data_IF_120223457480
#
_entry.id   IF_120223457480
#
_cell.length_a   1.000
_cell.length_b   1.000
_cell.length_c   1.000
_cell.angle_alpha   90.00
_cell.angle_beta   90.00
_cell.angle_gamma   90.00
#
_symmetry.space_group_name_H-M   'P 1'
#
loop_
_entity.id
_entity.type
_entity.pdbx_description
1 polymer ?
#
# COMPACT_ATOMS: atom_id res chain seq x y z
N UNK A 1 -31.15 -9.41 -3.69
CA UNK A 1 -30.35 -10.00 -3.40
C UNK A 1 -28.93 -9.66 -3.59
N UNK A 2 -28.94 -9.45 -5.12
CA UNK A 2 -27.68 -9.25 -5.45
C UNK A 2 -27.52 -8.40 -4.99
N UNK A 3 -28.21 -7.14 -5.20
CA UNK A 3 -27.54 -5.57 -4.76
C UNK A 3 -27.16 -5.35 -3.31
N UNK A 4 -27.92 -6.22 -2.02
CA UNK A 4 -27.55 -5.99 -0.95
C UNK A 4 -25.79 -6.56 -1.11
N UNK A 5 -25.73 -7.88 -1.94
CA UNK A 5 -24.05 -8.62 -1.77
C UNK A 5 -23.40 -7.47 -2.59
N UNK A 6 -23.76 -6.83 -3.39
CA UNK A 6 -22.61 -5.51 -3.93
C UNK A 6 -22.36 -4.00 -3.06
N UNK A 7 -23.25 -3.94 -2.29
CA UNK A 7 -23.55 -3.10 -1.02
C UNK A 7 -22.47 -3.72 0.07
N UNK A 8 -22.53 -4.94 0.21
CA UNK A 8 -21.56 -5.48 1.16
C UNK A 8 -20.12 -5.75 0.99
N UNK A 9 -20.47 -6.00 -0.79
CA UNK A 9 -18.84 -6.29 -1.26
C UNK A 9 -18.34 -4.69 -1.35
N UNK A 10 -18.96 -3.65 -1.79
CA UNK A 10 -18.28 -2.19 -1.64
C UNK A 10 -17.70 -1.53 -0.20
N UNK A 11 -18.86 -1.47 0.54
CA UNK A 11 -18.76 -1.36 2.51
C UNK A 11 -17.05 -2.10 2.15
N UNK A 12 -17.37 -3.37 2.73
CA UNK A 12 -15.68 -4.05 3.11
C UNK A 12 -14.87 -3.51 2.20
N UNK A 13 -14.94 -3.37 0.56
CA UNK A 13 -13.99 -2.82 -0.32
C UNK A 13 -13.12 -1.07 0.17
N UNK A 14 -14.18 -0.44 0.47
CA UNK A 14 -13.97 0.74 1.28
C UNK A 14 -13.76 0.86 2.22
N UNK A 15 -13.81 0.11 3.49
CA UNK A 15 -13.57 -0.19 4.72
C UNK A 15 -11.97 -0.54 4.86
N UNK A 16 -11.63 -1.48 4.01
CA UNK A 16 -10.34 -2.16 3.94
C UNK A 16 -8.71 -1.32 3.18
N UNK A 17 -9.99 -0.31 2.19
CA UNK A 17 -9.15 0.64 1.07
C UNK A 17 -8.79 1.69 2.34
N UNK A 18 -9.91 2.22 3.05
CA UNK A 18 -9.32 2.73 4.20
C UNK A 18 -8.30 2.53 5.22
N UNK A 19 -8.28 1.63 5.64
CA UNK A 19 -7.12 0.69 6.80
C UNK A 19 -6.03 0.67 6.14
N UNK A 20 -6.08 0.20 4.70
CA UNK A 20 -4.62 0.25 4.11
C UNK A 20 -4.26 1.66 3.81
N UNK A 21 -4.91 2.48 3.28
CA UNK A 21 -4.44 4.00 3.17
C UNK A 21 -4.00 4.36 4.88
N UNK A 22 -4.73 4.04 6.26
CA UNK A 22 -4.24 4.47 7.14
C UNK A 22 -2.99 3.68 7.50
N UNK A 23 -2.52 2.93 7.55
CA UNK A 23 -1.51 1.69 7.62
C UNK A 23 -0.40 2.32 6.82
N UNK A 24 -0.33 3.07 5.90
CA UNK A 24 0.64 3.20 4.79
C UNK A 24 0.64 4.74 5.18
N UNK A 25 -0.59 5.13 5.30
CA UNK A 25 0.02 6.70 6.36
C UNK A 25 0.79 7.00 7.50
N UNK A 26 -0.01 5.96 8.63
CA UNK A 26 0.86 5.76 9.60
C UNK A 26 2.27 5.33 9.61
N UNK A 27 2.75 3.97 8.32
CA UNK A 27 4.23 3.64 8.13
C UNK A 27 5.20 4.81 7.30
N UNK A 28 4.50 5.70 6.13
CA UNK A 28 5.19 6.96 5.64
C UNK A 28 5.40 7.57 6.62
N UNK A 29 4.21 8.04 7.59
CA UNK A 29 4.67 9.13 9.00
C UNK A 29 5.80 8.27 9.35
N UNK A 30 5.99 7.48 10.15
CA UNK A 30 6.53 6.53 11.27
C UNK A 30 7.63 5.40 9.92
N UNK A 31 8.10 6.36 8.87
CA UNK A 31 9.39 5.54 8.59
C UNK A 31 10.40 4.75 9.80
N UNK A 32 10.31 3.32 9.96
CA UNK A 32 10.25 2.98 10.98
C UNK A 32 11.72 3.23 11.31
N UNK A 33 12.32 3.65 12.46
CA UNK A 33 13.82 3.17 12.42
C UNK A 33 14.76 1.94 12.56
N UNK A 34 13.56 0.71 12.96
CA UNK A 34 13.55 -0.24 13.09
C UNK A 34 14.60 -1.00 11.86
N UNK A 35 13.85 -0.71 10.57
CA UNK A 35 14.39 -1.41 9.31
C UNK A 35 14.86 -0.18 8.50
N UNK A 36 15.07 0.86 9.02
CA UNK A 36 16.32 1.67 8.02
C UNK A 36 16.91 2.82 9.19
N UNK A 37 18.12 2.69 9.85
CA UNK A 37 18.46 3.42 10.77
C UNK A 37 18.47 4.84 10.92
N UNK A 38 18.19 5.65 11.59
CA UNK A 38 18.34 7.09 11.14
C UNK A 38 19.06 7.50 11.32
N UNK A 39 21.09 6.63 11.32
CA UNK A 39 22.15 6.78 11.35
C UNK A 39 22.32 7.18 9.53
N UNK A 40 21.55 6.48 8.94
CA UNK A 40 21.16 7.14 6.89
C UNK A 40 20.96 8.33 7.09
N UNK A 41 20.12 9.09 8.16
CA UNK A 41 19.47 10.33 7.43
C UNK A 41 21.08 11.40 8.07
N UNK A 42 21.95 11.24 8.78
CA UNK A 42 23.02 11.80 9.55
C UNK A 42 24.42 11.15 8.91
N UNK A 43 24.60 12.13 8.21
CA UNK A 43 26.30 12.32 8.04
C UNK A 43 26.87 13.23 8.61
N UNK A 44 27.73 13.17 9.95
CA UNK A 44 29.07 14.18 10.52
C UNK A 44 27.90 15.11 11.27
N UNK A 45 27.01 14.10 12.11
CA UNK A 45 26.09 15.46 13.00
C UNK A 45 25.22 16.22 11.88
N UNK A 46 25.16 16.16 10.72
CA UNK A 46 24.26 17.34 10.09
C UNK A 46 23.34 16.31 9.52
N UNK A 47 22.07 16.53 9.19
CA UNK A 47 21.10 16.39 8.14
C UNK A 47 21.79 15.99 6.29
N UNK A 48 22.05 14.73 5.90
CA UNK A 48 22.51 14.34 4.74
C UNK A 48 21.96 15.60 3.39
N UNK A 49 22.76 15.59 2.58
CA UNK A 49 22.30 16.65 1.86
C UNK A 49 22.02 15.57 0.75
N UNK A 50 22.46 14.44 0.35
CA UNK A 50 21.92 13.58 -0.34
C UNK A 50 21.14 12.80 0.12
N UNK A 51 19.16 12.75 0.15
CA UNK A 51 18.62 11.51 0.87
C UNK A 51 18.20 10.58 -0.03
N UNK A 52 18.78 10.85 -1.74
CA UNK A 52 18.37 9.59 -3.04
C UNK A 52 18.39 8.27 -2.62
N UNK A 53 19.25 7.88 -1.90
CA UNK A 53 19.49 6.34 -1.68
C UNK A 53 18.57 5.91 -0.73
N UNK A 54 18.10 6.71 0.88
CA UNK A 54 17.31 7.09 1.64
C UNK A 54 16.24 6.67 0.54
N UNK A 55 15.51 7.81 0.11
CA UNK A 55 14.27 7.59 -0.40
C UNK A 55 13.90 6.42 -1.22
N UNK A 56 14.86 6.11 -1.78
CA UNK A 56 15.02 4.61 -2.77
C UNK A 56 15.13 3.57 -1.89
N UNK A 57 15.47 3.78 -0.62
CA UNK A 57 15.10 1.99 0.59
C UNK A 57 13.43 2.30 0.88
N UNK A 58 13.09 3.76 1.42
CA UNK A 58 11.77 3.55 1.93
C UNK A 58 10.50 3.03 0.59
N UNK A 59 11.14 3.23 -0.86
CA UNK A 59 9.88 3.31 -1.61
C UNK A 59 10.19 2.11 -1.84
N UNK A 60 11.08 1.03 -1.93
CA UNK A 60 11.34 -0.24 -1.87
C UNK A 60 10.60 -0.95 -0.76
N UNK A 61 10.93 -0.68 0.44
CA UNK A 61 10.08 -1.30 1.67
C UNK A 61 8.45 -1.15 1.43
N UNK A 62 8.47 0.16 1.08
CA UNK A 62 7.15 0.21 0.95
C UNK A 62 6.50 -0.34 -0.43
N UNK A 63 6.60 -0.49 -1.23
CA UNK A 63 6.73 -1.40 -2.28
C UNK A 63 6.27 -3.23 -2.10
N UNK A 64 7.44 -3.54 -0.96
CA UNK A 64 7.00 -4.62 -0.30
C UNK A 64 6.08 -4.57 0.08
N UNK A 65 5.29 -3.90 1.68
CA UNK A 65 4.26 -3.89 2.13
C UNK A 65 3.15 -3.53 1.14
N UNK A 66 3.22 -3.31 0.12
CA UNK A 66 2.10 -2.52 -0.79
C UNK A 66 1.99 -4.04 -1.39
N UNK A 67 2.94 -4.70 -2.03
CA UNK A 67 2.75 -6.06 -2.25
C UNK A 67 2.01 -7.27 -1.57
N UNK A 68 2.38 -7.10 -0.30
CA UNK A 68 1.75 -7.58 0.92
C UNK A 68 0.48 -7.75 0.73
N UNK A 69 0.38 -6.34 1.19
CA UNK A 69 -1.32 -5.95 1.59
C UNK A 69 -1.99 -6.37 0.47
N UNK A 70 -1.56 -6.21 -0.60
CA UNK A 70 -2.55 -6.90 -2.63
C UNK A 70 -1.98 -8.48 -2.52
N UNK A 71 -1.26 -8.99 -2.36
CA UNK A 71 -1.81 -10.39 -1.91
C UNK A 71 -2.86 -11.35 -0.83
N UNK A 72 -2.71 -10.26 0.53
CA UNK A 72 -3.68 -10.06 1.27
C UNK A 72 -5.09 -9.62 0.56
N UNK A 73 -5.28 -8.71 0.28
CA UNK A 73 -6.48 -8.46 -0.81
C UNK A 73 -7.31 -9.58 -1.32
N UNK A 74 -6.11 -10.27 -2.59
CA UNK A 74 -6.31 -11.14 -3.08
C UNK A 74 -6.92 -12.67 -2.87
N UNK A 75 -6.40 -12.71 -1.61
CA UNK A 75 -6.92 -13.84 -1.15
C UNK A 75 -8.44 -13.59 -0.70
N UNK A 76 -8.68 -12.70 0.30
CA UNK A 76 -10.10 -11.71 0.60
C UNK A 76 -10.88 -11.54 -0.52
N UNK A 77 -10.49 -10.94 -1.56
CA UNK A 77 -11.57 -11.01 -2.24
C UNK A 77 -12.02 -12.01 -3.35
N UNK A 78 -11.09 -13.41 -3.48
CA UNK A 78 -10.99 -14.46 -4.06
C UNK A 78 -12.33 -15.21 -3.09
N UNK A 79 -12.30 -15.39 -1.86
CA UNK A 79 -13.45 -15.95 -0.52
C UNK A 79 -14.24 -15.40 -0.87
N UNK A 80 -14.14 -13.88 -0.82
CA UNK A 80 -15.98 -13.08 -0.98
C UNK A 80 -16.52 -13.38 -2.75
N UNK A 81 -15.62 -13.16 -3.55
CA UNK A 81 -16.51 -13.84 -4.74
C UNK A 81 -16.83 -15.30 -5.12
N UNK A 82 -16.23 -16.20 -4.45
CA UNK A 82 -16.37 -17.18 -3.93
C UNK A 82 -17.89 -17.68 -3.31
N UNK A 83 -17.82 -17.08 -2.01
CA UNK A 83 -18.97 -17.16 -1.73
C UNK A 83 -20.49 -16.15 -2.24
N UNK A 84 -20.23 -15.54 -3.09
CA UNK A 84 -21.18 -14.81 -4.05
C UNK A 84 -21.34 -15.49 -5.00
N UNK A 85 -21.08 -16.56 -5.46
CA UNK A 85 -21.00 -17.62 -6.85
C UNK A 85 -21.29 -16.59 -7.96
N UNK A 86 -19.96 -15.84 -8.15
CA UNK A 86 -19.59 -15.09 -9.53
C UNK A 86 -18.96 -16.05 -10.52
N UNK A 87 -19.30 -16.05 -11.59
CA UNK A 87 -18.59 -16.99 -12.85
C UNK A 87 -17.21 -16.44 -12.44
N UNK A 88 -15.98 -16.79 -12.29
CA UNK A 88 -15.14 -16.89 -12.42
C UNK A 88 -14.31 -15.67 -11.18
N UNK A 89 -14.46 -15.96 -10.18
CA UNK A 89 -13.63 -15.41 -9.14
C UNK A 89 -12.41 -14.73 -8.53
N UNK A 90 -11.67 -16.07 -9.23
CA UNK A 90 -10.20 -15.80 -8.96
C UNK A 90 -9.49 -14.61 -9.78
N UNK A 91 -10.91 -14.46 -11.34
CA UNK A 91 -9.80 -13.69 -12.41
C UNK A 91 -10.33 -12.05 -11.95
N UNK A 92 -11.58 -11.84 -11.32
CA UNK A 92 -12.31 -10.43 -11.00
C UNK A 92 -10.98 -10.38 -9.05
N UNK A 93 -10.85 -11.24 -8.58
CA UNK A 93 -9.98 -10.65 -7.26
C UNK A 93 -8.19 -10.72 -7.90
N UNK A 94 -8.10 -11.57 -8.91
CA UNK A 94 -6.55 -11.02 -9.26
C UNK A 94 -7.03 -9.54 -9.77
N UNK A 95 -7.22 -9.27 -10.40
CA UNK A 95 -7.55 -7.90 -11.22
C UNK A 95 -7.47 -6.49 -10.43
N UNK A 96 -8.78 -6.65 -9.18
CA UNK A 96 -8.89 -6.21 -7.90
C UNK A 96 -7.02 -5.88 -7.73
N UNK A 97 -6.80 -6.69 -6.69
CA UNK A 97 -5.38 -6.62 -6.16
C UNK A 97 -4.65 -6.29 -7.26
N UNK A 98 -4.34 -6.37 -8.60
CA UNK A 98 -3.36 -5.75 -9.42
C UNK A 98 -3.76 -4.02 -9.77
N UNK A 99 -4.63 -3.91 -9.66
CA UNK A 99 -5.48 -2.23 -9.58
C UNK A 99 -5.15 -1.75 -8.55
N UNK A 100 -5.11 -2.08 -7.20
CA UNK A 100 -5.05 -1.77 -5.80
C UNK A 100 -3.37 -1.44 -5.79
N UNK A 101 -2.54 -2.80 -6.27
CA UNK A 101 -1.13 -2.49 -6.07
C UNK A 101 -0.40 -1.76 -6.75
N UNK A 102 -1.17 -1.50 -8.27
CA UNK A 102 -0.40 0.18 -9.24
C UNK A 102 -0.91 1.06 -8.22
N UNK A 103 -2.15 1.43 -8.06
CA UNK A 103 -2.43 2.88 -7.49
C UNK A 103 -2.03 2.79 -6.11
N UNK A 104 -1.19 2.14 -5.57
CA UNK A 104 -0.94 2.38 -4.28
C UNK A 104 0.41 2.78 -4.05
N UNK A 105 1.44 1.54 -5.03
CA UNK A 105 2.68 2.38 -5.69
C UNK A 105 2.78 3.44 -6.46
N UNK A 106 2.06 3.72 -7.27
CA UNK A 106 1.81 5.35 -7.85
C UNK A 106 1.26 6.63 -6.44
N UNK A 107 0.91 6.10 -5.86
CA UNK A 107 0.80 7.51 -4.33
C UNK A 107 1.73 7.27 -3.87
N UNK A 108 2.36 6.42 -3.56
CA UNK A 108 3.79 6.40 -2.38
C UNK A 108 4.81 6.54 -3.07
N UNK A 109 5.07 6.56 -4.46
CA UNK A 109 6.23 7.40 -5.37
C UNK A 109 6.01 8.52 -5.52
N UNK A 110 4.86 9.11 -5.79
CA UNK A 110 4.07 10.24 -5.55
C UNK A 110 4.47 11.25 -3.94
N UNK A 111 3.84 10.46 -3.18
CA UNK A 111 3.92 11.46 -1.70
C UNK A 111 5.85 11.50 -1.24
N UNK A 112 6.56 10.51 -1.70
CA UNK A 112 7.82 10.20 -1.59
C UNK A 112 8.52 11.73 -2.14
N UNK A 113 8.07 11.72 -3.38
CA UNK A 113 8.96 12.48 -3.97
C UNK A 113 8.51 14.17 -3.83
N UNK A 114 7.37 14.48 -3.46
CA UNK A 114 6.50 15.28 -2.87
C UNK A 114 7.09 15.81 -1.57
N UNK A 115 7.60 15.12 -0.42
CA UNK A 115 7.82 14.94 1.04
C UNK A 115 9.36 15.71 0.75
N UNK A 116 10.01 14.76 -0.17
CA UNK A 116 11.49 15.36 -0.47
C UNK A 116 11.58 16.54 -1.05
N UNK A 117 10.94 16.77 -2.11
CA UNK A 117 10.82 18.02 -2.91
C UNK A 117 10.66 19.43 -1.78
N UNK A 118 10.22 18.86 -0.63
CA UNK A 118 9.96 20.38 0.24
C UNK A 118 11.17 20.77 1.01
N UNK A 119 12.12 19.48 1.18
CA UNK A 119 13.07 19.71 2.37
C UNK A 119 13.89 20.46 2.11
#
# INVERSE_FOLDING_TARGET
MKTLQWNIYSSYNLLVLVFILWVLLYLNTYINPIFIPSDFRWENGRLREDMTYFMLAQFVILTLEIAFISLLGFWINRSVFKRMNMNEPKKYAKWTSIVLFLVLTIFSAYSLLKFYSRL
#
